data_IF_128609919487
#
_entry.id   IF_128609919487
#
_cell.length_a   1.000
_cell.length_b   1.000
_cell.length_c   1.000
_cell.angle_alpha   90.00
_cell.angle_beta   90.00
_cell.angle_gamma   90.00
#
_symmetry.space_group_name_H-M   'P 1'
#
loop_
_entity.id
_entity.type
_entity.pdbx_description
1 polymer ?
#
# COMPACT_ATOMS: atom_id res chain seq x y z
N UNK A 1 -28.19 -1.37 -6.63
CA UNK A 1 -27.03 -2.04 -7.39
C UNK A 1 -27.64 -2.20 -8.96
N UNK A 2 -27.84 -1.14 -9.73
CA UNK A 2 -27.85 -1.42 -11.10
C UNK A 2 -26.83 -1.50 -12.02
N UNK A 3 -26.45 -2.49 -12.54
CA UNK A 3 -25.61 -2.93 -13.44
C UNK A 3 -26.42 -2.53 -15.02
N UNK A 4 -25.45 -1.08 -15.92
CA UNK A 4 -26.29 -0.78 -16.65
C UNK A 4 -25.94 -1.99 -17.90
N UNK A 5 -27.11 -1.98 -18.59
CA UNK A 5 -26.81 -2.91 -19.72
C UNK A 5 -25.80 -3.28 -20.75
N UNK A 6 -24.44 -2.35 -20.60
CA UNK A 6 -23.42 -2.37 -21.24
C UNK A 6 -22.50 -2.93 -20.78
N UNK A 7 -22.16 -2.78 -19.39
CA UNK A 7 -21.10 -3.41 -18.82
C UNK A 7 -20.15 -2.73 -18.50
N UNK A 8 -20.69 -1.22 -18.76
CA UNK A 8 -19.91 0.04 -18.35
C UNK A 8 -20.20 0.79 -16.91
N UNK A 9 -19.65 0.46 -15.36
CA UNK A 9 -20.24 1.20 -14.10
C UNK A 9 -19.51 2.58 -13.74
N UNK A 10 -20.19 3.45 -14.55
CA UNK A 10 -19.79 5.28 -14.17
C UNK A 10 -20.78 5.17 -12.83
N UNK A 11 -20.39 5.36 -11.55
CA UNK A 11 -20.83 5.85 -9.96
C UNK A 11 -19.91 6.70 -10.10
N UNK A 12 -20.35 8.14 -10.45
CA UNK A 12 -20.55 9.57 -9.97
C UNK A 12 -20.29 9.07 -7.98
N UNK A 13 -18.88 9.46 -8.01
CA UNK A 13 -18.54 9.54 -6.40
C UNK A 13 -18.53 7.88 -6.17
N UNK A 14 -17.76 7.19 -7.21
CA UNK A 14 -17.22 5.73 -6.55
C UNK A 14 -16.27 5.63 -5.62
N UNK A 15 -16.47 4.61 -4.53
CA UNK A 15 -16.02 4.37 -3.67
C UNK A 15 -15.65 3.36 -3.26
N UNK A 16 -14.54 2.61 -2.31
CA UNK A 16 -14.75 1.22 -2.62
C UNK A 16 -15.90 0.17 -1.73
N UNK A 17 -16.41 1.11 -0.93
CA UNK A 17 -17.76 0.57 -0.03
C UNK A 17 -19.43 0.52 -0.85
N UNK A 18 -19.06 1.02 -2.38
CA UNK A 18 -19.90 0.89 -3.11
C UNK A 18 -20.18 -0.52 -4.13
N UNK A 19 -18.96 -1.04 -4.09
CA UNK A 19 -18.57 -2.31 -4.84
C UNK A 19 -18.83 -3.58 -3.93
N UNK A 20 -19.23 -4.41 -4.81
CA UNK A 20 -19.66 -5.81 -4.12
C UNK A 20 -18.53 -6.96 -2.98
N UNK A 21 -18.67 -7.33 -2.02
CA UNK A 21 -17.31 -7.56 -1.27
C UNK A 21 -16.52 -8.65 -2.40
N UNK A 22 -16.52 -8.93 -2.94
CA UNK A 22 -15.74 -9.79 -4.22
C UNK A 22 -14.87 -8.72 -4.90
N UNK A 23 -15.67 -8.07 -5.30
CA UNK A 23 -14.72 -6.75 -5.88
C UNK A 23 -13.98 -5.87 -4.80
N UNK A 24 -14.58 -5.75 -3.84
CA UNK A 24 -13.72 -5.00 -2.86
C UNK A 24 -12.52 -5.92 -2.33
N UNK A 25 -12.31 -7.34 -1.91
CA UNK A 25 -11.90 -8.27 -1.33
C UNK A 25 -10.50 -7.67 -2.80
N UNK A 26 -10.53 -7.87 -3.76
CA UNK A 26 -9.83 -7.70 -5.19
C UNK A 26 -9.05 -6.22 -5.01
N UNK A 27 -9.68 -5.48 -5.01
CA UNK A 27 -9.17 -4.17 -4.78
C UNK A 27 -8.09 -3.99 -3.79
N UNK A 28 -8.88 -3.97 -2.49
CA UNK A 28 -7.96 -4.15 -1.19
C UNK A 28 -6.95 -4.89 -1.20
N UNK A 29 -6.34 -5.89 -1.66
CA UNK A 29 -5.52 -6.57 -2.57
C UNK A 29 -4.38 -6.01 -2.90
N UNK A 30 -5.14 -5.11 -4.46
CA UNK A 30 -4.37 -4.30 -4.99
C UNK A 30 -3.60 -3.13 -4.71
N UNK A 31 -4.61 -2.38 -3.97
CA UNK A 31 -4.31 -1.29 -2.60
C UNK A 31 -2.87 -1.52 -1.88
N UNK A 32 -3.26 -3.23 -1.20
CA UNK A 32 -2.38 -3.36 0.11
C UNK A 32 -0.42 -3.62 -0.90
N UNK A 33 -1.23 -4.43 -2.14
CA UNK A 33 0.03 -4.32 -2.71
C UNK A 33 1.12 -3.57 -3.17
N UNK A 34 0.06 -2.49 -3.82
CA UNK A 34 0.80 -1.12 -4.32
C UNK A 34 1.44 -0.20 -3.07
N UNK A 35 0.69 -0.29 -2.15
CA UNK A 35 1.35 -0.12 -0.71
C UNK A 35 2.74 -0.39 -0.23
N UNK A 36 2.74 -1.59 -0.59
CA UNK A 36 4.01 -2.73 -0.92
C UNK A 36 5.22 -2.24 -1.84
N UNK A 37 4.94 -1.83 -2.91
CA UNK A 37 5.28 -2.04 -4.20
C UNK A 37 6.23 -0.35 -4.39
N UNK A 38 5.87 0.51 -3.42
CA UNK A 38 6.17 1.86 -3.76
C UNK A 38 7.86 1.98 -3.21
N UNK A 39 8.05 1.27 -2.30
CA UNK A 39 9.60 1.51 -1.78
C UNK A 39 10.66 0.71 -2.88
N UNK A 40 10.28 -0.13 -3.59
CA UNK A 40 10.64 -0.35 -5.57
C UNK A 40 10.87 0.56 -6.26
N UNK A 41 9.47 1.33 -6.10
CA UNK A 41 9.34 2.97 -6.87
C UNK A 41 10.82 3.61 -7.07
N UNK A 42 11.08 3.94 -5.45
CA UNK A 42 11.77 4.56 -4.88
C UNK A 42 13.19 4.24 -5.20
N UNK A 43 13.63 3.38 -5.25
CA UNK A 43 14.91 2.28 -5.55
C UNK A 43 15.56 3.00 -7.38
N UNK A 44 14.76 3.62 -7.89
CA UNK A 44 15.85 4.10 -8.85
C UNK A 44 16.43 5.34 -9.00
N UNK A 45 15.27 6.23 -8.15
CA UNK A 45 15.54 7.39 -7.59
C UNK A 45 17.06 7.87 -6.95
N UNK A 46 17.23 6.78 -6.29
CA UNK A 46 18.60 6.13 -5.10
C UNK A 46 19.79 5.98 -6.27
N UNK A 47 19.08 4.94 -7.52
CA UNK A 47 20.39 4.49 -8.10
C UNK A 47 21.14 5.57 -9.52
N UNK A 48 20.16 6.89 -9.27
CA UNK A 48 20.29 7.73 -9.98
C UNK A 48 21.68 8.18 -9.46
N UNK A 49 21.21 8.76 -8.09
CA UNK A 49 22.06 9.62 -8.01
C UNK A 49 22.63 9.44 -5.97
N UNK A 50 22.80 8.31 -6.01
CA UNK A 50 22.91 7.76 -4.55
C UNK A 50 23.63 6.36 -4.52
N UNK A 51 23.57 5.81 -3.64
CA UNK A 51 23.80 4.11 -3.11
C UNK A 51 22.84 3.21 -3.20
N UNK A 52 22.75 1.95 -3.37
CA UNK A 52 21.92 0.98 -3.25
C UNK A 52 22.21 0.71 -1.14
N UNK A 53 22.82 0.84 -0.99
CA UNK A 53 23.04 1.32 0.55
C UNK A 53 22.53 2.25 0.92
N UNK A 54 22.38 3.15 0.95
CA UNK A 54 21.33 4.30 1.06
C UNK A 54 19.70 4.01 0.60
N UNK A 55 19.35 3.68 -0.33
CA UNK A 55 18.38 2.78 -0.36
C UNK A 55 17.77 1.77 0.52
N UNK A 56 18.12 1.33 0.73
CA UNK A 56 18.07 0.12 2.15
C UNK A 56 18.36 1.15 3.28
N UNK A 57 18.66 1.84 3.62
CA UNK A 57 18.39 2.66 4.98
C UNK A 57 17.08 3.07 5.10
N UNK A 58 16.99 3.74 3.69
CA UNK A 58 15.72 4.48 3.45
C UNK A 58 14.79 3.28 3.68
N UNK A 59 14.37 2.40 3.14
CA UNK A 59 13.49 1.13 3.22
C UNK A 59 13.18 1.04 4.50
N UNK A 60 14.58 0.60 5.56
CA UNK A 60 14.63 0.35 7.27
C UNK A 60 13.53 1.78 7.67
N UNK A 61 14.17 3.13 8.01
CA UNK A 61 13.81 3.91 8.14
C UNK A 61 11.77 4.47 7.66
N UNK A 62 11.92 4.04 7.09
CA UNK A 62 10.46 3.76 6.10
C UNK A 62 9.46 3.40 6.79
N UNK A 63 9.93 1.83 6.78
CA UNK A 63 8.61 1.00 7.45
C UNK A 63 9.11 1.14 9.21
N UNK A 64 10.45 1.67 10.19
CA UNK A 64 10.44 1.24 10.80
C UNK A 64 9.52 2.61 11.93
N UNK A 65 9.15 3.75 11.04
CA UNK A 65 8.70 5.01 11.48
C UNK A 65 7.28 4.97 10.96
N UNK A 66 6.60 4.65 9.95
CA UNK A 66 5.58 4.13 9.67
C UNK A 66 4.81 2.91 10.39
N UNK A 67 5.40 1.22 10.21
CA UNK A 67 4.83 0.64 10.99
C UNK A 67 4.11 0.73 11.85
N UNK A 68 4.79 0.99 13.12
CA UNK A 68 3.88 1.13 14.64
C UNK A 68 3.10 1.82 14.32
N UNK A 69 2.51 2.93 13.87
CA UNK A 69 1.92 3.31 13.59
C UNK A 69 0.56 3.25 13.09
N UNK A 70 0.55 2.66 11.88
CA UNK A 70 -0.15 1.51 11.31
C UNK A 70 -0.96 0.57 11.74
N UNK A 71 -0.12 -0.21 12.29
CA UNK A 71 -0.46 -1.52 13.12
C UNK A 71 -1.59 -0.91 14.63
N UNK A 72 -0.75 -0.03 14.88
CA UNK A 72 -1.66 0.24 16.12
C UNK A 72 -3.32 1.10 15.99
N UNK A 73 -3.55 1.61 14.80
CA UNK A 73 -4.15 1.98 13.55
C UNK A 73 -5.17 0.97 13.65
N UNK A 74 -4.70 -0.31 13.24
CA UNK A 74 -5.23 -1.39 12.82
C UNK A 74 -5.94 -2.08 14.08
N UNK A 75 -5.02 -2.13 14.64
CA UNK A 75 -5.80 -2.93 16.23
C UNK A 75 -6.86 -2.36 16.63
N UNK A 76 -7.28 -0.87 16.83
CA UNK A 76 -8.19 -0.42 17.05
C UNK A 76 -9.58 -0.19 16.19
N UNK A 77 -9.33 -0.47 14.92
CA UNK A 77 -10.01 -0.40 13.48
C UNK A 77 -11.15 -1.52 13.31
N UNK A 78 -10.34 -3.15 13.91
CA UNK A 78 -10.43 -4.45 13.93
C UNK A 78 -10.79 -4.65 15.00
N UNK A 79 -10.54 -4.01 16.12
CA UNK A 79 -11.15 -4.25 17.55
C UNK A 79 -10.21 -5.95 18.22
N UNK A 80 -9.14 -5.35 17.65
CA UNK A 80 -8.41 -6.48 18.01
C UNK A 80 -6.85 -6.71 19.51
N UNK A 81 -7.02 -5.55 19.83
CA UNK A 81 -6.42 -4.81 20.59
C UNK A 81 -5.12 -5.73 21.86
N UNK A 82 -4.09 -6.05 21.77
CA UNK A 82 -3.86 -6.85 22.99
C UNK A 82 -2.13 -6.52 23.11
N UNK A 83 -1.78 -7.16 23.48
CA UNK A 83 -0.05 -7.08 23.61
C UNK A 83 0.38 -8.53 24.20
N UNK A 84 -0.48 -9.34 23.42
CA UNK A 84 0.10 -11.03 23.40
C UNK A 84 0.30 -11.60 21.34
N UNK A 85 0.63 -12.48 21.59
CA UNK A 85 1.40 -12.80 20.10
C UNK A 85 -0.02 -13.12 19.34
N UNK A 86 -0.70 -13.72 19.60
CA UNK A 86 -2.62 -13.55 18.60
C UNK A 86 -2.38 -11.70 17.97
N UNK A 87 -2.21 -11.05 18.77
CA UNK A 87 -2.42 -9.85 18.76
C UNK A 87 -0.71 -9.54 17.23
N UNK A 88 -0.20 -9.36 17.65
CA UNK A 88 0.81 -8.91 16.73
C UNK A 88 0.56 -10.31 14.82
N UNK A 89 0.01 -11.44 15.46
CA UNK A 89 -0.05 -12.32 14.01
C UNK A 89 -1.29 -11.75 12.98
N UNK A 90 -2.45 -10.83 13.89
CA UNK A 90 -3.12 -9.95 13.00
C UNK A 90 -2.62 -9.37 12.67
N UNK A 91 -2.08 -8.28 13.33
CA UNK A 91 -1.20 -7.59 12.76
C UNK A 91 -0.83 -7.45 11.66
N UNK A 92 0.22 -8.38 11.52
CA UNK A 92 0.88 -9.08 10.31
C UNK A 92 -0.08 -9.71 9.15
N UNK A 93 -0.92 -10.28 9.28
CA UNK A 93 -2.22 -10.38 8.47
C UNK A 93 -2.53 -9.40 7.53
N UNK A 94 -2.36 -8.09 8.20
CA UNK A 94 -3.25 -7.10 7.61
C UNK A 94 -1.74 -5.79 7.85
N UNK A 95 -0.79 -5.94 7.32
CA UNK A 95 0.37 -5.11 7.39
C UNK A 95 -0.01 -5.28 5.92
N UNK A 96 0.56 -4.15 5.27
CA UNK A 96 1.20 -3.96 3.51
C UNK A 96 2.64 -4.27 3.97
N UNK A 97 3.42 -4.75 4.28
CA UNK A 97 4.78 -5.75 4.12
C UNK A 97 4.30 -6.99 3.91
N UNK A 98 3.12 -7.02 4.18
CA UNK A 98 2.63 -8.89 3.63
C UNK A 98 1.21 -8.99 2.83
N UNK A 99 1.81 -8.44 1.82
CA UNK A 99 0.32 -8.22 0.89
C UNK A 99 0.29 -9.98 0.49
N UNK A 100 -1.06 -10.09 0.88
CA UNK A 100 -1.73 -11.54 0.22
C UNK A 100 -1.25 -12.09 -0.74
N UNK A 101 -0.55 -13.33 -1.34
CA UNK A 101 -0.18 -13.96 -1.70
C UNK A 101 0.83 -13.53 -2.53
N UNK A 102 1.36 -12.10 -2.56
CA UNK A 102 2.35 -12.10 -3.51
C UNK A 102 3.92 -12.15 -1.78
N UNK A 103 3.79 -11.75 -0.66
CA UNK A 103 3.98 -12.43 0.16
C UNK A 103 2.93 -13.61 0.71
N UNK A 104 3.60 -14.69 0.18
CA UNK A 104 2.42 -16.05 0.77
C UNK A 104 3.19 -16.99 1.83
N UNK A 105 2.63 -15.93 3.26
CA UNK A 105 3.06 -16.21 4.70
C UNK A 105 1.88 -17.29 5.21
N UNK A 106 2.57 -18.08 5.71
CA UNK A 106 2.08 -19.14 6.81
C UNK A 106 2.30 -18.75 8.11
N UNK A 107 1.30 -19.22 9.15
CA UNK A 107 1.66 -19.41 10.78
C UNK A 107 1.10 -19.95 11.73
N UNK A 108 1.74 -20.27 12.74
CA UNK A 108 1.31 -21.34 13.77
C UNK A 108 2.05 -20.38 14.79
N UNK A 109 0.38 -20.13 15.67
CA UNK A 109 0.44 -19.87 17.32
C UNK A 109 0.50 -20.91 18.14
N UNK A 110 1.93 -20.92 19.26
CA UNK A 110 1.56 -22.15 20.18
C UNK A 110 0.88 -21.59 20.98
N UNK A 111 1.22 -20.46 21.83
CA UNK A 111 0.32 -19.54 23.04
C UNK A 111 0.72 -18.22 22.99
N UNK A 112 0.39 -17.51 23.48
CA UNK A 112 0.28 -15.77 23.42
C UNK A 112 1.72 -15.41 23.76
N UNK A 113 2.90 -16.01 23.72
CA UNK A 113 4.40 -15.72 23.95
C UNK A 113 5.09 -16.66 22.97
N UNK A 114 4.86 -17.50 22.26
CA UNK A 114 5.56 -18.53 21.02
C UNK A 114 4.94 -18.67 19.86
N UNK A 115 5.64 -18.17 19.06
CA UNK A 115 4.99 -19.16 17.72
C UNK A 115 5.97 -18.59 16.40
N UNK A 116 5.64 -19.14 15.28
CA UNK A 116 6.46 -19.21 13.73
C UNK A 116 5.78 -18.12 12.84
N UNK A 117 6.47 -18.15 11.92
CA UNK A 117 5.60 -17.53 10.54
C UNK A 117 6.51 -17.71 9.29
N UNK A 118 6.11 -17.99 7.84
CA UNK A 118 7.00 -18.64 7.19
C UNK A 118 6.61 -18.11 5.96
N UNK A 119 7.29 -17.81 4.98
CA UNK A 119 7.06 -17.12 3.44
C UNK A 119 7.35 -18.31 2.40
N UNK A 120 6.10 -19.17 2.22
CA UNK A 120 5.82 -20.26 0.87
C UNK A 120 6.77 -19.82 -0.29
N UNK A 121 6.12 -18.07 -0.48
CA UNK A 121 6.71 -17.74 -1.76
C UNK A 121 7.35 -16.00 -0.59
N UNK A 122 7.93 -15.65 -1.50
CA UNK A 122 8.08 -14.04 -0.97
C UNK A 122 8.44 -13.61 -2.40
N UNK A 123 7.78 -12.51 -2.55
CA UNK A 123 7.75 -11.97 -3.64
C UNK A 123 9.11 -10.72 -3.69
N UNK A 124 9.04 -9.98 -2.55
CA UNK A 124 10.44 -9.18 -2.67
C UNK A 124 11.64 -10.03 -2.90
N UNK A 125 11.96 -11.43 -1.95
CA UNK A 125 13.20 -12.32 -2.57
C UNK A 125 13.17 -12.62 -3.74
N UNK A 126 11.91 -12.69 -4.48
CA UNK A 126 12.30 -13.37 -5.92
C UNK A 126 12.48 -12.05 -6.67
N UNK A 127 11.82 -10.62 -6.71
CA UNK A 127 12.60 -9.54 -7.36
C UNK A 127 14.05 -9.20 -7.14
N UNK A 128 14.40 -9.46 -6.16
CA UNK A 128 16.18 -9.54 -5.68
C UNK A 128 17.04 -10.87 -6.11
N UNK A 129 16.32 -12.13 -6.11
CA UNK A 129 17.28 -13.26 -6.51
C UNK A 129 18.21 -12.84 -7.87
N UNK A 130 17.60 -12.54 -9.27
CA UNK A 130 17.66 -12.07 -10.11
C UNK A 130 19.36 -11.03 -10.24
N UNK A 131 19.39 -10.35 -9.09
CA UNK A 131 20.53 -9.34 -9.18
C UNK A 131 21.45 -10.09 -7.99
N UNK A 132 21.43 -11.23 -7.81
CA UNK A 132 22.76 -11.68 -7.28
C UNK A 132 22.60 -12.15 -5.17
N UNK A 133 23.60 -12.55 -5.05
CA UNK A 133 23.64 -12.67 -3.42
C UNK A 133 23.45 -11.34 -2.52
N UNK A 134 24.23 -10.19 -3.12
CA UNK A 134 24.51 -9.17 -2.31
C UNK A 134 23.07 -8.48 -1.86
N UNK A 135 22.60 -7.99 -3.29
CA UNK A 135 20.93 -7.77 -3.38
C UNK A 135 19.97 -8.74 -2.13
N UNK A 136 20.53 -9.89 -2.71
CA UNK A 136 19.54 -10.62 -1.22
C UNK A 136 19.87 -10.55 0.22
N UNK A 137 21.33 -10.12 0.29
CA UNK A 137 21.96 -9.74 1.72
C UNK A 137 20.72 -8.90 2.07
N UNK A 138 20.81 -7.59 1.32
CA UNK A 138 20.65 -6.59 1.44
C UNK A 138 18.86 -7.08 2.61
N UNK A 139 18.25 -7.42 1.15
CA UNK A 139 16.58 -7.28 1.57
C UNK A 139 16.32 -8.51 2.47
N UNK A 140 17.15 -9.45 2.85
CA UNK A 140 16.47 -11.08 3.92
C UNK A 140 17.07 -10.39 5.17
N UNK A 141 18.31 -9.62 5.30
CA UNK A 141 19.39 -9.49 6.35
C UNK A 141 18.82 -7.78 6.79
N UNK A 142 19.31 -6.90 6.00
CA UNK A 142 19.56 -5.76 6.59
C UNK A 142 18.16 -4.99 7.00
N UNK A 143 17.43 -5.01 5.72
CA UNK A 143 16.17 -4.88 5.80
C UNK A 143 14.93 -5.70 6.73
N UNK A 144 14.76 -6.63 6.01
CA UNK A 144 13.76 -7.59 7.21
C UNK A 144 13.91 -7.69 8.52
N UNK A 145 15.02 -7.66 8.90
CA UNK A 145 15.42 -7.65 10.55
C UNK A 145 15.10 -6.78 11.09
N UNK A 146 15.56 -5.71 11.14
CA UNK A 146 15.39 -4.28 11.65
C UNK A 146 13.59 -4.04 12.10
N UNK A 147 12.86 -4.25 10.48
CA UNK A 147 11.75 -4.10 10.26
C UNK A 147 10.81 -4.81 10.89
N UNK A 148 11.01 -5.81 10.79
CA UNK A 148 9.93 -7.08 11.44
C UNK A 148 9.93 -6.93 12.85
N UNK A 149 11.39 -6.28 13.61
CA UNK A 149 11.13 -6.32 14.64
C UNK A 149 10.40 -5.28 15.39
N UNK A 150 10.23 -3.88 14.19
CA UNK A 150 9.97 -2.61 14.41
C UNK A 150 8.03 -2.96 14.32
N UNK A 151 7.12 -3.71 13.30
CA UNK A 151 6.44 -4.44 13.39
C UNK A 151 6.00 -4.66 15.05
N UNK A 152 6.52 -5.60 15.34
CA UNK A 152 5.99 -6.51 16.54
C UNK A 152 6.54 -6.01 18.00
N UNK A 153 6.74 -4.68 18.10
CA UNK A 153 7.47 -3.97 19.28
C UNK A 153 6.49 -2.98 19.13
N UNK A 154 5.54 -2.56 17.98
CA UNK A 154 4.36 -1.95 18.14
C UNK A 154 2.83 -2.44 18.77
N UNK A 155 3.31 -3.72 19.05
CA UNK A 155 2.52 -4.73 19.88
C UNK A 155 3.16 -5.09 21.29
N UNK A 156 3.78 -5.45 21.53
CA UNK A 156 4.79 -5.67 22.82
C UNK A 156 6.33 -5.27 22.47
N UNK A 157 6.80 -4.50 23.31
CA UNK A 157 8.29 -3.77 23.76
C UNK A 157 9.20 -5.13 23.69
N UNK A 158 9.08 -6.21 24.14
CA UNK A 158 9.90 -7.21 24.13
C UNK A 158 9.70 -8.26 23.24
N UNK A 159 8.98 -8.43 22.38
CA UNK A 159 8.95 -8.81 20.92
C UNK A 159 10.10 -9.04 20.55
N UNK A 160 10.41 -10.31 20.07
CA UNK A 160 11.49 -10.60 19.18
C UNK A 160 11.39 -11.73 17.97
N UNK A 161 11.20 -11.18 16.25
CA UNK A 161 10.95 -11.86 15.18
C UNK A 161 12.90 -12.29 14.87
N UNK A 162 13.10 -13.78 15.17
CA UNK A 162 14.22 -14.21 14.57
C UNK A 162 13.94 -15.28 13.60
N UNK A 163 15.01 -15.40 12.86
CA UNK A 163 15.14 -16.58 11.67
C UNK A 163 15.99 -17.44 12.10
N UNK A 164 14.54 -18.87 11.85
CA UNK A 164 15.45 -20.21 11.81
C UNK A 164 16.22 -20.41 10.40
N UNK A 165 15.82 -19.70 9.04
CA UNK A 165 16.12 -19.48 8.18
C UNK A 165 15.78 -18.82 7.34
N UNK A 166 16.73 -18.84 6.56
CA UNK A 166 16.48 -17.25 5.40
C UNK A 166 17.29 -17.37 4.24
N UNK A 167 17.70 -17.01 3.06
CA UNK A 167 18.36 -16.85 2.01
C UNK A 167 19.69 -16.28 2.32
N UNK A 168 20.53 -16.67 2.48
CA UNK A 168 20.84 -17.34 0.86
C UNK A 168 20.81 -19.16 1.42
N UNK A 169 20.66 -18.91 2.89
CA UNK A 169 21.11 -20.09 3.68
C UNK A 169 19.56 -21.45 3.76
N UNK A 170 18.90 -21.40 2.94
CA UNK A 170 17.25 -22.16 2.74
C UNK A 170 17.32 -23.64 2.34
N UNK A 171 16.82 -24.34 3.36
CA UNK A 171 16.41 -25.46 3.44
C UNK A 171 16.05 -26.22 2.17
N UNK A 172 16.76 -27.09 1.42
CA UNK A 172 16.01 -27.49 0.06
C UNK A 172 14.49 -27.71 0.03
N UNK A 173 13.58 -27.30 -0.72
CA UNK A 173 12.34 -27.28 -0.84
C UNK A 173 11.55 -26.83 0.19
N UNK A 174 12.19 -26.04 1.37
CA UNK A 174 11.31 -25.51 2.61
C UNK A 174 10.97 -24.19 1.84
N UNK A 175 10.02 -23.42 2.85
CA UNK A 175 9.58 -22.07 2.38
C UNK A 175 10.88 -21.25 2.05
N UNK A 176 11.07 -20.69 1.89
CA UNK A 176 12.19 -19.18 1.08
C UNK A 176 12.39 -18.65 2.90
N UNK A 177 11.75 -18.16 3.67
CA UNK A 177 12.55 -17.88 4.94
C UNK A 177 11.15 -18.70 5.97
N UNK A 178 11.73 -18.41 7.21
CA UNK A 178 11.08 -18.94 8.34
C UNK A 178 11.75 -18.33 9.61
N UNK A 179 10.99 -17.86 10.89
CA UNK A 179 11.14 -17.36 11.41
C UNK A 179 9.76 -17.76 12.98
N UNK A 180 10.63 -17.19 13.89
CA UNK A 180 9.88 -17.59 15.49
C UNK A 180 9.54 -15.98 15.92
N UNK A 181 8.76 -15.87 16.47
CA UNK A 181 8.64 -14.51 17.36
C UNK A 181 8.15 -15.33 18.81
N UNK A 182 9.19 -14.38 19.32
CA UNK A 182 9.10 -14.29 21.02
C UNK A 182 8.40 -13.17 22.08
N UNK A 183 8.25 -13.31 22.85
CA UNK A 183 7.79 -12.35 23.70
C UNK A 183 8.74 -13.09 25.44
N UNK A 184 9.36 -12.37 25.78
CA UNK A 184 10.22 -12.88 26.77
C UNK A 184 10.24 -11.97 28.03
N UNK A 185 10.01 -12.11 29.05
CA UNK A 185 9.94 -10.90 30.23
C UNK A 185 11.78 -10.56 30.34
N UNK A 186 12.76 -11.63 30.32
CA UNK A 186 13.87 -10.97 29.98
C UNK A 186 14.39 -10.66 28.86
N UNK A 187 13.59 -10.00 27.34
CA UNK A 187 14.15 -9.34 26.26
C UNK A 187 14.08 -8.36 27.11
N UNK A 188 15.10 -7.38 27.07
CA UNK A 188 14.69 -5.73 27.18
C UNK A 188 13.83 -5.04 26.09
N UNK A 189 13.05 -4.20 26.92
CA UNK A 189 12.22 -3.29 25.89
C UNK A 189 12.96 -2.34 24.67
N UNK A 190 12.55 -2.68 23.19
CA UNK A 190 12.75 -1.97 22.30
C UNK A 190 12.59 -0.47 22.16
N UNK A 191 13.11 0.41 22.25
CA UNK A 191 12.76 2.06 22.08
C UNK A 191 12.13 1.83 20.46
N UNK A 192 10.93 2.46 20.10
CA UNK A 192 10.94 2.91 18.49
C UNK A 192 11.70 3.91 18.18
N UNK A 193 12.10 3.67 16.57
CA UNK A 193 12.74 4.90 15.81
C UNK A 193 12.52 5.99 16.09
N UNK A 194 13.35 6.96 16.51
CA UNK A 194 13.03 8.12 16.65
C UNK A 194 11.79 9.07 15.80
N UNK A 195 12.37 8.74 14.55
CA UNK A 195 11.42 9.14 13.57
C UNK A 195 9.60 9.27 13.50
N UNK A 196 9.56 7.89 14.15
CA UNK A 196 7.94 7.62 14.43
C UNK A 196 7.18 9.24 15.08
N UNK A 197 8.01 9.23 15.89
CA UNK A 197 6.65 10.34 16.76
C UNK A 197 6.84 11.78 15.68
N UNK A 198 7.75 12.22 15.01
CA UNK A 198 7.86 13.07 13.93
C UNK A 198 6.68 13.08 12.62
N UNK A 199 6.00 11.34 12.52
CA UNK A 199 5.40 10.74 11.81
C UNK A 199 4.00 10.90 12.39
N UNK A 200 3.91 10.42 13.26
CA UNK A 200 2.68 10.76 14.34
C UNK A 200 1.86 11.77 14.21
N UNK A 201 2.74 13.06 14.62
CA UNK A 201 2.43 14.15 14.62
C UNK A 201 1.39 14.93 13.16
N UNK A 202 1.62 14.66 12.15
CA UNK A 202 0.88 14.58 10.72
C UNK A 202 -0.28 14.51 10.90
N UNK A 203 -1.10 15.28 10.27
CA UNK A 203 -2.60 15.43 10.08
C UNK A 203 -3.24 14.30 9.51
N UNK A 204 -2.32 13.37 8.48
CA UNK A 204 -2.06 11.84 8.11
C UNK A 204 -2.44 10.54 9.22
N UNK A 205 -1.15 10.10 10.09
CA UNK A 205 -1.59 10.08 11.27
C UNK A 205 -2.64 10.23 12.13
N UNK A 206 -3.17 11.27 12.50
CA UNK A 206 -4.63 11.35 12.86
C UNK A 206 -5.96 11.36 12.34
N UNK A 207 -5.84 10.82 10.73
CA UNK A 207 -7.21 10.75 9.87
C UNK A 207 -7.75 9.86 10.09
N UNK A 208 -9.26 9.90 10.25
CA UNK A 208 -10.39 9.03 10.72
C UNK A 208 -10.42 7.68 10.08
N UNK A 209 -10.80 6.72 10.29
CA UNK A 209 -11.53 5.83 9.17
C UNK A 209 -12.66 5.51 10.04
N UNK A 210 -13.81 6.06 9.53
CA UNK A 210 -14.63 6.39 9.66
C UNK A 210 -15.81 5.40 9.15
N UNK A 211 -16.64 3.85 9.88
CA UNK A 211 -17.42 2.78 9.08
C UNK A 211 -18.45 2.82 8.25
N UNK A 212 -18.04 2.90 7.21
CA UNK A 212 -19.41 3.11 6.04
C UNK A 212 -20.37 2.29 6.19
N UNK A 213 -22.03 2.83 5.55
CA UNK A 213 -22.84 1.77 5.49
C UNK A 213 -22.22 0.36 4.78
N UNK A 214 -23.67 -0.50 5.40
CA UNK A 214 -22.58 -1.69 4.22
C UNK A 214 -24.02 -2.40 3.98
N UNK A 215 -23.67 -2.75 2.25
CA UNK A 215 -24.30 -2.80 1.14
C UNK A 215 -24.87 -4.21 1.21
N UNK A 216 -24.18 -5.07 2.13
CA UNK A 216 -24.61 -6.64 1.35
C UNK A 216 -24.31 -7.40 3.31
N UNK A 217 -24.82 -8.52 3.41
CA UNK A 217 -24.61 -9.02 5.14
C UNK A 217 -23.76 -9.89 4.71
N UNK A 218 -23.17 -10.43 5.97
CA UNK A 218 -22.45 -11.12 6.47
C UNK A 218 -20.79 -11.17 6.03
N UNK A 219 -20.00 -11.71 6.82
CA UNK A 219 -18.71 -12.00 6.85
C UNK A 219 -18.84 -11.27 8.45
N UNK A 220 -17.20 -11.28 8.91
CA UNK A 220 -16.95 -10.63 10.60
C UNK A 220 -16.99 -8.94 10.20
N UNK A 221 -17.12 -8.51 11.07
CA UNK A 221 -17.92 -7.05 11.32
C UNK A 221 -15.92 -6.64 11.65
N UNK A 222 -15.08 -7.20 12.07
CA UNK A 222 -14.19 -6.43 12.92
C UNK A 222 -13.32 -8.08 12.94
N UNK A 223 -11.91 -8.00 13.93
CA UNK A 223 -11.24 -9.38 13.94
C UNK A 223 -11.00 -9.44 15.43
N UNK A 224 -12.22 -8.83 15.74
CA UNK A 224 -11.53 -9.45 17.58
C UNK A 224 -11.67 -10.80 18.03
N UNK A 225 -12.49 -11.84 17.63
CA UNK A 225 -12.75 -13.25 18.02
C UNK A 225 -11.10 -13.88 17.61
N UNK A 226 -11.02 -14.81 18.18
CA UNK A 226 -9.45 -16.13 18.23
C UNK A 226 -8.69 -15.46 16.67
N UNK A 227 -7.34 -15.63 16.68
CA UNK A 227 -6.44 -15.42 15.91
C UNK A 227 -6.81 -16.78 15.12
N UNK A 228 -6.46 -16.39 13.12
CA UNK A 228 -6.60 -17.50 12.67
C UNK A 228 -5.72 -17.79 11.68
N UNK A 229 -5.19 -18.51 11.43
CA UNK A 229 -3.39 -18.48 10.29
C UNK A 229 -3.99 -18.78 8.95
N UNK A 230 -5.29 -18.88 8.91
CA UNK A 230 -6.15 -19.08 7.58
C UNK A 230 -7.32 -18.13 7.40
N UNK A 231 -6.81 -17.26 8.10
CA UNK A 231 -7.62 -15.59 7.91
C UNK A 231 -7.53 -15.27 5.83
N UNK A 232 -8.11 -15.00 5.20
CA UNK A 232 -8.05 -14.25 4.44
C UNK A 232 -9.36 -13.08 4.19
N UNK A 233 -8.66 -11.77 3.43
CA UNK A 233 -9.95 -10.83 3.08
C UNK A 233 -11.59 -11.01 2.96
N UNK A 234 -11.50 -12.25 2.64
CA UNK A 234 -13.28 -12.81 1.63
C UNK A 234 -13.74 -13.47 3.47
N UNK A 235 -13.15 -13.61 3.87
CA UNK A 235 -13.67 -13.67 5.63
C UNK A 235 -14.47 -12.32 6.27
N UNK A 236 -13.67 -10.91 5.80
CA UNK A 236 -14.51 -9.35 6.37
C UNK A 236 -16.39 -9.67 5.72
N UNK A 237 -16.61 -8.69 6.64
CA UNK A 237 -17.76 -7.94 6.09
C UNK A 237 -17.50 -7.16 5.06
N UNK A 238 -18.54 -6.66 4.16
CA UNK A 238 -18.55 -5.80 3.26
C UNK A 238 -18.33 -4.22 4.04
N UNK A 239 -18.30 -3.89 5.27
CA UNK A 239 -18.53 -2.70 6.15
C UNK A 239 -16.79 -2.71 6.20
N UNK A 240 -16.13 -4.00 6.68
CA UNK A 240 -14.99 -3.96 7.55
C UNK A 240 -13.98 -4.09 5.93
N UNK A 241 -14.22 -4.76 5.20
CA UNK A 241 -13.51 -4.89 3.60
C UNK A 241 -13.28 -3.42 3.34
N UNK A 242 -14.22 -2.42 3.06
CA UNK A 242 -14.14 -1.39 3.07
C UNK A 242 -13.15 -0.22 3.75
N UNK A 243 -13.59 -0.63 5.14
CA UNK A 243 -12.59 0.19 6.22
C UNK A 243 -10.99 -0.14 6.20
N UNK A 244 -10.83 -1.72 6.05
CA UNK A 244 -9.35 -2.02 5.50
C UNK A 244 -8.86 -1.77 4.92
N UNK A 245 -9.49 -1.77 3.50
CA UNK A 245 -8.95 -1.49 2.14
C UNK A 245 -8.41 0.16 2.35
N UNK A 246 -9.46 1.18 2.67
CA UNK A 246 -9.14 2.40 2.81
C UNK A 246 -7.87 2.20 3.99
N UNK A 247 -7.82 1.71 5.02
CA UNK A 247 -6.77 2.09 5.90
C UNK A 247 -5.09 1.38 5.32
N UNK A 248 -5.41 0.22 4.28
CA UNK A 248 -3.89 -0.21 3.28
C UNK A 248 -3.81 1.22 2.31
N UNK A 249 -4.74 1.82 2.02
CA UNK A 249 -4.47 3.14 1.21
C UNK A 249 -3.51 4.25 2.34
N UNK A 250 -3.79 4.43 3.39
CA UNK A 250 -3.39 5.56 4.60
C UNK A 250 -2.08 4.65 5.05
N UNK A 251 -1.74 2.93 4.86
CA UNK A 251 -0.49 2.57 5.44
C UNK A 251 0.60 3.22 4.48
N UNK A 252 0.27 2.85 3.20
CA UNK A 252 0.85 3.65 1.94
C UNK A 252 1.12 5.03 2.23
N UNK A 253 0.15 6.47 2.53
CA UNK A 253 1.03 7.07 2.79
C UNK A 253 1.73 7.54 3.81
N UNK A 254 1.62 6.92 4.90
CA UNK A 254 2.32 6.82 5.92
C UNK A 254 3.95 6.47 5.96
N UNK A 255 4.11 5.65 4.99
CA UNK A 255 5.33 4.57 4.42
C UNK A 255 5.52 6.31 3.46
N UNK A 256 5.16 6.37 2.71
CA UNK A 256 5.56 7.44 1.57
C UNK A 256 6.32 8.85 2.31
N UNK A 257 5.34 9.24 3.94
CA UNK A 257 5.54 10.65 4.55
C UNK A 257 6.53 9.71 5.39
N UNK A 258 7.08 8.61 6.13
CA UNK A 258 8.17 8.60 6.90
C UNK A 258 9.47 8.23 6.04
N UNK A 259 9.26 8.07 4.48
CA UNK A 259 10.82 7.94 4.22
C UNK A 259 10.74 9.56 3.33
N UNK A 260 9.88 9.84 2.65
CA UNK A 260 9.66 10.91 2.80
C UNK A 260 10.70 12.85 3.81
N UNK A 261 10.45 12.04 4.66
CA UNK A 261 11.01 13.12 6.08
C UNK A 261 12.54 12.57 6.40
N UNK A 262 12.50 11.26 6.26
CA UNK A 262 13.82 10.83 6.34
C UNK A 262 14.97 11.45 5.36
N UNK A 263 14.17 11.49 4.02
CA UNK A 263 15.24 11.89 2.97
C UNK A 263 15.42 13.48 3.60
N UNK A 264 14.49 14.33 3.62
CA UNK A 264 14.46 15.71 3.82
C UNK A 264 15.58 16.20 4.95
N UNK A 265 15.34 15.43 5.98
CA UNK A 265 16.65 15.36 7.17
C UNK A 265 18.08 15.15 6.51
N UNK A 266 18.05 13.96 6.07
CA UNK A 266 19.00 13.89 5.51
C UNK A 266 20.24 14.17 3.63
N UNK A 267 19.03 14.34 2.92
CA UNK A 267 19.36 14.93 1.83
C UNK A 267 18.96 16.25 1.61
N UNK A 268 17.94 16.63 2.07
CA UNK A 268 17.20 18.32 2.09
C UNK A 268 15.91 18.57 1.21
N UNK A 269 15.31 19.35 1.27
CA UNK A 269 13.81 19.21 0.20
C UNK A 269 14.26 19.24 -1.12
N UNK A 270 14.80 19.63 -1.54
CA UNK A 270 14.64 19.11 -3.33
C UNK A 270 15.07 17.65 -3.61
N UNK A 271 15.69 16.57 -2.78
CA UNK A 271 16.19 15.52 -3.16
C UNK A 271 15.16 14.99 -2.39
N UNK A 272 14.41 15.21 -1.22
CA UNK A 272 13.15 14.47 -0.87
C UNK A 272 12.15 14.78 -1.91
N UNK A 273 11.76 15.32 -2.10
CA UNK A 273 10.53 16.15 -3.52
C UNK A 273 10.85 15.17 -4.74
N UNK A 274 12.19 15.15 -5.06
CA UNK A 274 12.81 14.61 -6.20
C UNK A 274 12.21 13.01 -6.05
N UNK A 275 12.76 12.25 -4.83
CA UNK A 275 12.38 10.87 -4.98
C UNK A 275 10.80 10.44 -4.48
N UNK A 276 10.34 11.50 -3.23
CA UNK A 276 8.85 11.30 -3.77
C UNK A 276 8.25 11.49 -5.02
N UNK A 277 8.30 12.16 -6.08
CA UNK A 277 7.73 12.64 -7.34
C UNK A 277 7.92 10.91 -8.43
N UNK A 278 9.29 10.68 -8.19
CA UNK A 278 9.80 9.58 -8.85
C UNK A 278 9.18 8.41 -8.63
N UNK A 279 9.39 8.37 -7.48
CA UNK A 279 7.98 7.08 -6.27
C UNK A 279 6.78 7.26 -6.63
N UNK A 280 5.93 8.19 -6.78
CA UNK A 280 4.65 8.44 -7.12
C UNK A 280 4.66 8.16 -9.15
N UNK A 281 5.48 8.71 -9.62
CA UNK A 281 5.25 8.46 -10.78
C UNK A 281 5.79 6.65 -10.89
N UNK A 282 6.44 6.01 -10.44
CA UNK A 282 6.17 4.62 -10.45
C UNK A 282 5.08 3.85 -10.19
N UNK A 283 4.63 3.82 -9.24
CA UNK A 283 3.89 3.11 -8.67
C UNK A 283 2.37 3.58 -8.74
N UNK A 284 2.17 4.55 -9.28
CA UNK A 284 1.10 5.41 -10.06
C UNK A 284 0.90 4.97 -11.09
N UNK A 285 1.36 4.33 -12.11
CA UNK A 285 1.44 3.69 -13.18
C UNK A 285 1.09 2.08 -13.28
N UNK A 286 2.01 1.64 -12.36
CA UNK A 286 1.78 -0.23 -12.05
C UNK A 286 0.67 -0.51 -11.11
N UNK A 287 -0.20 0.76 -10.42
CA UNK A 287 -1.54 -0.14 -9.26
C UNK A 287 -2.69 0.29 -10.90
N UNK A 288 -2.40 1.33 -11.38
CA UNK A 288 -3.60 2.10 -12.23
C UNK A 288 -3.40 0.41 -13.33
N UNK A 289 -2.19 -0.10 -14.21
CA UNK A 289 -2.82 -1.24 -14.76
C UNK A 289 -3.48 -2.22 -13.98
N UNK A 290 -3.01 -2.82 -13.06
CA UNK A 290 -3.20 -3.68 -11.82
C UNK A 290 -4.62 -3.54 -11.98
N UNK A 291 -5.16 -2.25 -11.20
CA UNK A 291 -6.66 -2.16 -11.34
C UNK A 291 -7.86 -2.24 -12.20
N UNK A 292 -7.00 -1.63 -13.48
CA UNK A 292 -7.10 -1.75 -14.45
C UNK A 292 -7.90 -3.08 -15.06
N UNK A 293 -6.92 -3.69 -14.90
CA UNK A 293 -6.65 -5.46 -14.97
C UNK A 293 -8.08 -5.95 -14.11
N UNK A 294 -7.59 -5.84 -12.83
CA UNK A 294 -8.61 -6.55 -12.11
C UNK A 294 -10.28 -6.09 -12.06
N UNK A 295 -10.12 -4.87 -12.35
CA UNK A 295 -11.91 -4.87 -12.33
C UNK A 295 -11.76 -4.95 -13.50
N UNK A 296 -11.27 -5.81 -14.76
CA UNK A 296 -11.83 -6.00 -16.09
C UNK A 296 -12.23 -4.28 -16.71
N UNK A 297 -11.55 -3.01 -16.20
CA UNK A 297 -11.82 -1.71 -17.08
C UNK A 297 -11.66 -1.79 -18.31
N UNK A 298 -11.98 -0.96 -18.82
CA UNK A 298 -12.38 -0.41 -20.27
C UNK A 298 -10.98 0.54 -20.64
N UNK A 299 -11.10 1.09 -21.32
CA UNK A 299 -9.73 2.27 -22.15
C UNK A 299 -10.00 3.66 -21.96
N UNK A 300 -11.72 3.57 -21.62
CA UNK A 300 -12.46 5.08 -21.88
C UNK A 300 -12.54 5.94 -20.65
N UNK A 301 -13.10 6.88 -20.75
CA UNK A 301 -13.13 8.12 -19.62
C UNK A 301 -13.46 8.03 -18.62
N UNK A 302 -14.86 6.46 -18.31
CA UNK A 302 -15.27 6.09 -17.06
C UNK A 302 -14.63 5.04 -16.87
N UNK A 303 -13.72 4.43 -17.41
CA UNK A 303 -12.66 3.92 -16.96
C UNK A 303 -11.29 4.57 -16.14
N UNK A 304 -10.93 5.38 -16.60
CA UNK A 304 -9.98 6.81 -16.02
C UNK A 304 -10.34 7.18 -14.58
N UNK A 305 -11.54 7.54 -14.93
CA UNK A 305 -12.26 8.17 -13.50
C UNK A 305 -12.46 6.75 -12.74
N UNK A 306 -12.83 5.14 -12.84
CA UNK A 306 -13.19 5.00 -11.33
C UNK A 306 -11.40 3.99 -11.17
N UNK A 307 -10.83 3.88 -12.11
CA UNK A 307 -9.71 3.37 -11.44
C UNK A 307 -8.78 4.64 -10.31
N UNK A 308 -8.99 5.68 -11.11
CA UNK A 308 -8.60 7.07 -10.22
C UNK A 308 -8.83 7.11 -8.94
N UNK A 309 -10.61 6.67 -8.78
CA UNK A 309 -11.27 6.81 -7.71
C UNK A 309 -10.76 5.76 -6.52
N UNK A 310 -10.09 4.79 -6.96
CA UNK A 310 -9.63 3.35 -5.91
C UNK A 310 -8.35 3.70 -5.87
N UNK A 311 -7.43 4.47 -6.39
CA UNK A 311 -6.34 4.11 -6.44
C UNK A 311 -5.52 4.74 -5.27
N UNK A 312 -4.38 4.40 -4.58
CA UNK A 312 -4.59 4.82 -3.11
C UNK A 312 -3.92 5.95 -3.05
N UNK A 313 -3.10 6.51 -4.46
CA UNK A 313 -2.84 8.08 -4.59
C UNK A 313 -3.82 8.78 -4.57
N UNK A 314 -4.84 8.85 -4.83
CA UNK A 314 -5.97 9.40 -4.93
C UNK A 314 -7.22 9.48 -3.91
N UNK A 315 -7.75 8.38 -3.47
CA UNK A 315 -8.84 7.84 -2.97
C UNK A 315 -8.77 7.76 -1.80
N UNK A 316 -7.72 8.81 -0.80
CA UNK A 316 -7.94 9.37 0.00
C UNK A 316 -8.91 10.94 0.27
N UNK A 317 -10.12 11.03 -0.69
CA UNK A 317 -10.80 12.15 -0.53
C UNK A 317 -11.12 13.52 0.42
N UNK A 318 -10.87 12.64 2.12
CA UNK A 318 -11.11 13.56 3.01
C UNK A 318 -9.42 14.33 3.56
N UNK A 319 -8.55 13.09 2.89
CA UNK A 319 -7.14 13.82 3.06
C UNK A 319 -6.77 14.99 1.77
N UNK A 320 -6.84 14.43 1.14
CA UNK A 320 -6.58 15.19 -0.32
C UNK A 320 -7.05 16.30 -0.89
N UNK A 321 -8.34 16.02 -0.54
CA UNK A 321 -8.97 16.85 -1.62
C UNK A 321 -9.78 16.81 -2.82
N UNK A 322 -9.62 15.25 -2.92
CA UNK A 322 -9.74 14.74 -4.65
C UNK A 322 -11.48 15.03 -5.10
N UNK A 323 -11.52 15.01 -5.96
CA UNK A 323 -12.78 14.99 -6.96
C UNK A 323 -12.14 14.68 -8.52
N UNK A 324 -13.06 13.51 -8.69
CA UNK A 324 -13.03 13.22 -9.88
C UNK A 324 -14.71 12.99 -11.36
N UNK A 325 -14.87 13.53 -11.98
CA UNK A 325 -15.54 14.31 -13.35
C UNK A 325 -15.49 13.29 -14.54
N UNK A 326 -16.12 12.82 -14.91
CA UNK A 326 -16.14 12.60 -15.80
C UNK A 326 -17.09 13.65 -16.80
N UNK A 327 -16.33 14.63 -17.97
CA UNK A 327 -16.85 15.18 -18.62
C UNK A 327 -17.83 14.90 -19.65
N UNK A 328 -17.04 13.80 -20.67
CA UNK A 328 -17.43 13.06 -21.40
C UNK A 328 -16.83 11.42 -21.91
N UNK A 329 -17.50 11.03 -23.04
CA UNK A 329 -16.31 9.89 -23.33
C UNK A 329 -15.24 10.03 -23.23
N UNK A 330 -14.33 10.40 -23.54
CA UNK A 330 -12.69 10.75 -23.81
C UNK A 330 -12.18 11.84 -22.66
N UNK A 331 -13.42 12.74 -21.60
CA UNK A 331 -12.74 13.80 -20.96
C UNK A 331 -12.54 13.33 -19.53
N UNK A 332 -11.99 13.39 -18.68
CA UNK A 332 -12.18 13.52 -17.00
C UNK A 332 -11.68 14.81 -16.67
N UNK A 333 -11.94 15.44 -15.60
CA UNK A 333 -11.50 16.44 -14.67
C UNK A 333 -10.93 15.74 -13.39
N UNK A 334 -9.98 16.14 -13.22
CA UNK A 334 -9.82 15.47 -11.66
C UNK A 334 -9.58 16.84 -11.11
N UNK A 335 -9.72 16.96 -9.78
CA UNK A 335 -9.20 18.42 -8.69
C UNK A 335 -8.72 17.76 -7.55
N UNK A 336 -7.49 18.64 -7.06
CA UNK A 336 -7.36 18.18 -5.50
C UNK A 336 -7.45 19.72 -5.01
N UNK A 337 -8.41 19.49 -4.23
CA UNK A 337 -8.59 20.73 -3.64
C UNK A 337 -8.11 20.78 -2.12
N UNK A 338 -8.38 22.05 -1.45
CA UNK A 338 -7.82 22.71 -0.07
C UNK A 338 -7.90 21.39 1.15
N UNK A 339 -7.21 21.03 1.38
CA UNK A 339 -7.40 19.59 2.31
C UNK A 339 -5.87 19.62 3.33
N UNK A 340 -6.26 18.69 4.20
CA UNK A 340 -5.31 18.31 5.46
C UNK A 340 -3.77 18.30 4.90
N UNK A 341 -4.14 17.22 3.74
CA UNK A 341 -2.64 16.88 2.89
C UNK A 341 -1.52 18.36 2.90
N UNK A 342 -2.24 19.07 2.38
CA UNK A 342 -1.48 20.38 2.08
C UNK A 342 -1.51 20.95 3.28
N UNK A 343 -1.51 21.16 4.72
CA UNK A 343 -1.43 21.48 5.51
C UNK A 343 -0.23 20.69 6.64
N UNK A 344 0.63 19.61 5.93
CA UNK A 344 1.33 18.91 6.83
C UNK A 344 2.77 19.80 7.21
N UNK A 345 2.66 20.91 6.55
CA UNK A 345 3.59 22.09 6.85
C UNK A 345 5.07 21.92 5.65
N UNK A 346 5.35 20.67 4.77
CA UNK A 346 6.26 20.21 4.25
C UNK A 346 5.99 19.59 3.01
N UNK A 347 6.77 19.48 2.07
CA UNK A 347 6.48 19.31 0.57
C UNK A 347 6.37 18.18 0.01
N UNK A 348 6.28 17.35 1.36
CA UNK A 348 6.24 15.46 0.75
C UNK A 348 5.19 14.94 1.33
N UNK A 349 3.99 15.38 1.27
CA UNK A 349 2.58 14.66 0.92
C UNK A 349 2.08 14.69 -0.09
N UNK A 350 1.32 12.93 -0.37
CA UNK A 350 1.08 13.18 -1.07
C UNK A 350 0.07 14.37 -1.90
N UNK A 351 -0.57 14.89 -1.60
CA UNK A 351 -1.07 16.43 -1.79
C UNK A 351 -0.38 17.28 -2.17
N UNK A 352 0.61 17.52 -1.76
CA UNK A 352 1.90 18.43 -1.82
C UNK A 352 2.59 18.18 -2.96
N UNK A 353 2.91 16.89 -3.40
CA UNK A 353 3.32 16.69 -4.67
C UNK A 353 2.43 16.82 -6.23
N UNK A 354 0.96 16.37 -5.32
CA UNK A 354 -0.02 16.59 -6.53
C UNK A 354 -0.09 17.94 -6.84
N UNK A 355 0.28 19.12 -5.99
CA UNK A 355 -0.15 20.22 -6.68
C UNK A 355 0.84 20.89 -6.80
N UNK A 356 2.14 20.27 -6.68
CA UNK A 356 3.38 20.74 -7.57
C UNK A 356 3.53 21.01 -8.96
N UNK A 357 4.35 21.63 -9.13
CA UNK A 357 4.03 21.97 -10.67
C UNK A 357 4.72 20.34 -11.41
N UNK A 358 5.24 19.64 -11.23
CA UNK A 358 5.66 18.40 -11.62
C UNK A 358 4.85 17.72 -11.46
N UNK A 359 3.64 17.95 -10.70
CA UNK A 359 2.32 17.07 -10.41
C UNK A 359 1.64 16.35 -11.37
N UNK A 360 1.74 17.25 -12.62
CA UNK A 360 0.94 16.35 -13.51
C UNK A 360 1.59 15.44 -13.95
N UNK A 361 2.86 15.21 -14.39
CA UNK A 361 3.66 13.55 -14.68
C UNK A 361 2.96 12.63 -13.36
N UNK A 362 3.00 12.96 -12.20
CA UNK A 362 2.46 11.96 -11.73
C UNK A 362 0.76 11.67 -11.94
N UNK A 363 0.01 12.74 -12.16
CA UNK A 363 -1.56 11.99 -12.88
C UNK A 363 -1.57 11.94 -14.02
N UNK A 364 -0.70 11.76 -14.89
CA UNK A 364 -0.66 11.49 -16.33
C UNK A 364 0.15 10.02 -16.13
N UNK A 365 1.00 9.35 -15.42
CA UNK A 365 1.30 8.54 -14.91
C UNK A 365 0.33 7.49 -14.93
N UNK A 366 -0.39 8.01 -13.86
CA UNK A 366 -1.53 7.43 -13.35
C UNK A 366 -2.83 7.07 -14.36
N UNK A 367 -3.48 8.25 -14.96
CA UNK A 367 -4.26 8.11 -16.33
C UNK A 367 -3.81 7.00 -17.06
N UNK A 368 -2.72 7.53 -17.76
CA UNK A 368 -1.76 6.22 -18.81
C UNK A 368 -2.30 4.79 -18.40
N UNK A 369 -1.65 4.33 -17.38
CA UNK A 369 -2.12 2.74 -17.04
C UNK A 369 -3.33 2.57 -17.05
N UNK A 370 -4.45 3.17 -17.17
CA UNK A 370 -5.93 2.77 -17.90
C UNK A 370 -5.56 3.30 -19.80
N UNK A 371 -5.34 4.19 -19.85
CA UNK A 371 -5.36 4.35 -21.33
C UNK A 371 -3.99 5.34 -21.68
N UNK A 372 -3.39 4.28 -22.23
CA UNK A 372 -1.92 5.15 -22.77
C UNK A 372 -1.78 6.14 -23.69
N UNK A 373 -3.18 6.44 -24.73
CA UNK A 373 -3.07 7.78 -24.93
C UNK A 373 -3.62 8.86 -24.47
N UNK A 374 -3.82 8.90 -22.77
CA UNK A 374 -4.44 10.06 -22.05
C UNK A 374 -3.30 11.24 -22.30
N UNK A 375 -3.81 12.25 -22.10
CA UNK A 375 -2.67 13.61 -22.09
C UNK A 375 -3.55 14.33 -20.76
N UNK A 376 -2.76 14.91 -20.08
CA UNK A 376 -3.01 15.06 -18.94
C UNK A 376 -2.36 17.16 -19.21
N UNK A 377 -3.57 17.88 -19.29
CA UNK A 377 -3.35 19.37 -18.82
C UNK A 377 -3.86 19.92 -17.06
N UNK A 378 -2.65 21.03 -16.73
CA UNK A 378 -3.31 21.53 -15.64
C UNK A 378 -4.06 22.80 -16.04
N UNK A 379 -4.92 22.73 -15.40
CA UNK A 379 -6.38 23.65 -15.66
C UNK A 379 -5.56 24.69 -14.68
N UNK A 380 -4.83 25.99 -14.09
CA UNK A 380 -4.88 26.90 -13.44
C UNK A 380 -3.40 26.59 -12.33
N UNK A 381 -3.58 26.87 -11.11
CA UNK A 381 -2.35 26.96 -10.54
C UNK A 381 -2.39 27.83 -8.80
N UNK A 382 -1.64 27.60 -8.24
CA UNK A 382 -1.92 27.70 -6.73
C UNK A 382 -1.82 26.74 -5.95
N UNK A 383 -2.57 26.83 -4.37
CA UNK A 383 -2.51 25.49 -3.22
C UNK A 383 -3.26 24.54 -3.63
N UNK A 384 -4.07 24.52 -4.86
CA UNK A 384 -5.17 23.62 -5.70
C UNK A 384 -4.76 23.39 -7.03
N UNK A 385 -5.00 22.00 -6.97
CA UNK A 385 -4.84 21.92 -8.63
C UNK A 385 -5.80 21.25 -9.81
N UNK A 386 -6.32 21.63 -10.77
CA UNK A 386 -7.39 20.97 -11.53
C UNK A 386 -6.18 20.59 -12.65
N UNK A 387 -6.71 18.98 -13.25
CA UNK A 387 -6.31 18.40 -14.10
C UNK A 387 -7.16 18.19 -14.93
N UNK A 388 -7.29 18.62 -16.40
CA UNK A 388 -8.24 17.92 -17.67
C UNK A 388 -7.20 16.86 -18.57
N UNK A 389 -7.88 15.64 -18.17
CA UNK A 389 -7.61 14.78 -19.04
C UNK A 389 -8.16 14.58 -20.14
N UNK A 390 -7.47 13.99 -21.25
CA UNK A 390 -7.77 13.89 -22.56
C UNK A 390 -7.75 12.59 -23.19
N UNK A 391 -8.36 11.71 -23.86
CA UNK A 391 -8.04 10.66 -24.40
C UNK A 391 -8.07 10.47 -25.82
N UNK A 392 -6.89 10.93 -26.33
CA UNK A 392 -6.43 11.66 -27.62
C UNK A 392 -6.39 10.10 -28.66
N UNK A 393 -7.32 9.59 -29.35
CA UNK A 393 -7.14 8.39 -29.89
C UNK A 393 -6.47 8.43 -31.12
N UNK A 394 -5.84 9.29 -31.63
CA UNK A 394 -5.19 9.48 -32.90
C UNK A 394 -3.77 9.70 -32.25
N UNK A 395 -3.17 10.32 -31.07
CA UNK A 395 -1.65 9.80 -30.28
C UNK A 395 -1.12 8.34 -30.66
N UNK A 396 0.12 8.89 -30.74
CA UNK A 396 0.71 7.45 -29.92
C UNK A 396 0.85 7.55 -28.15
N UNK A 397 0.94 6.19 -27.68
CA UNK A 397 0.71 5.34 -26.97
C UNK A 397 1.88 6.56 -25.94
N UNK A 398 1.84 6.84 -24.78
CA UNK A 398 2.79 7.61 -23.95
C UNK A 398 4.19 6.60 -23.92
N UNK A 399 4.78 7.05 -23.69
CA UNK A 399 6.08 6.00 -23.03
C UNK A 399 6.19 5.29 -22.16
N UNK A 400 6.66 4.50 -21.64
CA UNK A 400 7.39 4.23 -20.09
C UNK A 400 7.93 5.85 -19.33
N UNK A 401 7.85 5.69 -18.86
CA UNK A 401 8.66 6.57 -18.06
C UNK A 401 10.11 5.47 -16.97
N UNK A 402 11.27 6.40 -16.88
CA UNK A 402 12.39 5.43 -16.57
C UNK A 402 11.77 4.93 -15.06
N UNK A 403 11.11 5.72 -14.16
CA UNK A 403 10.82 5.09 -12.59
C UNK A 403 9.45 3.86 -12.93
N UNK A 404 8.89 4.00 -14.16
CA UNK A 404 7.66 2.66 -14.29
C UNK A 404 8.35 1.77 -14.91
N UNK A 405 9.47 2.05 -15.65
CA UNK A 405 10.43 0.45 -16.29
C UNK A 405 10.56 -0.42 -15.14
N UNK A 406 11.26 0.48 -14.33
CA UNK A 406 12.07 -0.07 -12.92
C UNK A 406 10.58 -0.70 -12.38
N UNK A 407 9.88 0.06 -11.86
CA UNK A 407 8.73 -0.35 -11.04
C UNK A 407 8.50 -2.13 -11.52
N UNK A 408 8.14 -1.89 -12.89
CA UNK A 408 7.74 -3.35 -13.61
C UNK A 408 8.96 -4.27 -13.44
N UNK A 409 10.43 -4.03 -12.88
CA UNK A 409 10.86 -5.08 -12.54
C UNK A 409 10.83 -6.54 -11.18
N UNK A 410 9.47 -5.57 -10.46
CA UNK A 410 8.63 -6.24 -9.43
C UNK A 410 8.16 -7.54 -10.11
N UNK A 411 8.23 -8.38 -9.95
CA UNK A 411 7.04 -9.74 -9.82
C UNK A 411 6.02 -9.83 -9.14
N UNK A 412 5.59 -8.51 -8.45
CA UNK A 412 4.64 -8.15 -8.12
C UNK A 412 3.49 -7.13 -9.20
N UNK A 413 4.02 -7.26 -10.00
CA UNK A 413 3.40 -6.44 -11.79
C UNK A 413 2.36 -7.76 -12.35
N UNK A 414 3.11 -8.87 -12.17
CA UNK A 414 2.32 -10.00 -12.53
C UNK A 414 1.75 -10.91 -11.80
N UNK A 415 1.94 -10.92 -10.72
CA UNK A 415 0.98 -11.36 -10.13
C UNK A 415 -0.70 -11.42 -9.96
N UNK A 416 -1.01 -12.50 -10.06
CA UNK A 416 -2.77 -12.49 -10.05
C UNK A 416 -3.12 -13.03 -8.76
N UNK A 417 -4.06 -12.57 -8.08
CA UNK A 417 -4.79 -13.02 -7.12
C UNK A 417 -6.05 -13.96 -7.71
N UNK A 418 -5.47 -15.10 -6.58
CA UNK A 418 -6.77 -16.05 -7.03
C UNK A 418 -7.27 -16.63 -5.38
N UNK A 419 -9.37 -16.57 -5.95
CA UNK A 419 -9.55 -17.13 -4.36
C UNK A 419 -8.80 -18.57 -4.19
N UNK A 420 -8.47 -18.50 -2.59
CA UNK A 420 -7.50 -20.09 -2.33
C UNK A 420 -8.39 -21.11 -1.80
N UNK A 421 -9.94 -20.17 -1.44
CA UNK A 421 -11.01 -21.29 -1.01
C UNK A 421 -12.05 -21.12 -0.77
N UNK A 422 -13.79 -21.76 -0.75
CA UNK A 422 -14.48 -21.51 -0.87
C UNK A 422 -14.79 -20.23 0.52
N UNK A 423 -16.32 -19.30 0.75
CA UNK A 423 -16.17 -18.38 1.56
C UNK A 423 -16.41 -19.63 2.83
N UNK A 424 -16.44 -19.28 4.10
CA UNK A 424 -16.58 -19.34 4.88
C UNK A 424 -18.12 -19.06 5.30
N UNK A 425 -19.29 -20.27 5.30
CA UNK A 425 -20.64 -20.55 5.82
C UNK A 425 -20.65 -19.50 7.49
N UNK A 426 -21.10 -18.32 7.14
CA UNK A 426 -21.26 -17.72 8.66
C UNK A 426 -22.23 -18.62 8.96
N UNK A 427 -22.31 -19.41 10.13
CA UNK A 427 -23.00 -19.98 11.14
C UNK A 427 -23.74 -18.98 12.03
N UNK A 428 -25.32 -18.83 11.27
CA UNK A 428 -26.06 -17.57 11.67
C UNK A 428 -26.93 -18.11 13.05
N UNK A 429 -26.24 -17.40 14.00
CA UNK A 429 -26.56 -17.60 15.51
C UNK A 429 -27.68 -17.47 15.59
#
# INVERSE_FOLDING_TARGET
MTLLSDGTVDVPGLALHHLDRATQTLVAREVMLAAHLQDRAAVPAFLERHSMEESWEYAVVEWMAASPLYTQRLQRLMAYEGTGLSTIFKGLQLDVGFPHQFMDVGFRLHDEQDGEFWLRSCGALLDVLPMGDEMTQGMCHDIEDPTFDATAIATNPRARIRPLHRPPGVPKGGPHCHWTVRIRPEHPEVAQHPMLEVVERSHLAALPNDPPPSAEPGGWEDYAGPFDPHFELEDLSHRALALVGREFAIQGHLLMRAGGLHNLDRFGPDEAARVAHQTMVGIGRVESERLAEALGAGDDAAAIANVARLHHLLSLDDYLGTDVEVVDSDRVRLRVGDSPSLDEGDPLSVGERLVADDGTEIVASIVQGVNPRARVERAGGGRTATYDVTIDAEAPPAPDQPSVRVARFSTGTTTVFVRRRPLRRVDVA
#
